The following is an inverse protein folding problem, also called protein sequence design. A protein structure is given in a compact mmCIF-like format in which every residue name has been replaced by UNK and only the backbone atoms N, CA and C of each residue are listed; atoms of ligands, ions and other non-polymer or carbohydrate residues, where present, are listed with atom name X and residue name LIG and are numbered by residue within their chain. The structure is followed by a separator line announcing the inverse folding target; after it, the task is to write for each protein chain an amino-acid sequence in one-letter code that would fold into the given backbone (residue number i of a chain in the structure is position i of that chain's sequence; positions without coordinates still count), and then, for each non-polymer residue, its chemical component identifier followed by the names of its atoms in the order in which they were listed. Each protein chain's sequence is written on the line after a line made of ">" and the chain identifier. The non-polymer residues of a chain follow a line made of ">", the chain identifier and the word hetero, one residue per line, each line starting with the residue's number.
data_IF_564980588849
#
_entry.id   IF_564980588849
#
_cell.length_a   1.000
_cell.length_b   1.000
_cell.length_c   1.000
_cell.angle_alpha   90.00
_cell.angle_beta   90.00
_cell.angle_gamma   90.00
#
_symmetry.space_group_name_H-M   'P 1'
#
loop_
_entity.id
_entity.type
_entity.pdbx_description
1 polymer ?
#
# COMPACT_ATOMS: atom_id res chain seq x y z
N UNK A 1 -27.79 44.57 6.07
CA UNK A 1 -26.29 44.11 6.13
C UNK A 1 -25.77 43.52 4.66
N UNK A 2 -24.67 43.75 4.37
CA UNK A 2 -24.76 43.30 2.91
C UNK A 2 -24.40 41.72 2.48
N UNK A 3 -25.03 41.34 1.37
CA UNK A 3 -25.41 39.95 1.26
C UNK A 3 -24.04 39.40 0.79
N UNK A 4 -22.76 40.21 0.38
CA UNK A 4 -21.18 39.66 0.28
C UNK A 4 -20.85 38.71 1.25
N UNK A 5 -21.45 38.69 2.69
CA UNK A 5 -21.05 37.82 4.09
C UNK A 5 -21.75 36.29 3.85
N UNK A 6 -23.07 36.65 2.95
CA UNK A 6 -23.28 35.08 2.81
C UNK A 6 -22.58 34.16 2.30
N UNK A 7 -22.44 34.51 0.86
CA UNK A 7 -21.68 33.74 0.09
C UNK A 7 -20.39 33.62 0.94
N UNK A 8 -20.02 33.63 1.47
CA UNK A 8 -18.55 33.50 2.31
C UNK A 8 -18.70 32.90 3.81
N UNK A 9 -19.70 32.54 4.00
CA UNK A 9 -19.73 31.84 5.09
C UNK A 9 -19.14 30.35 4.43
N UNK A 10 -18.33 29.96 4.81
CA UNK A 10 -17.71 28.19 4.58
C UNK A 10 -19.19 27.33 5.18
N UNK A 11 -19.68 26.70 4.26
CA UNK A 11 -20.64 25.39 5.24
C UNK A 11 -19.86 24.50 6.11
N UNK A 12 -20.04 24.63 7.56
CA UNK A 12 -19.13 24.01 8.58
C UNK A 12 -18.90 22.72 7.73
N UNK A 13 -17.65 22.11 8.58
CA UNK A 13 -16.99 21.32 8.19
C UNK A 13 -17.77 20.27 9.67
N UNK A 14 -19.08 20.38 10.17
CA UNK A 14 -19.43 19.74 11.09
C UNK A 14 -21.12 19.72 10.01
N UNK A 15 -21.50 20.37 9.14
CA UNK A 15 -22.69 19.81 8.06
C UNK A 15 -22.10 19.03 7.31
N UNK A 16 -21.09 18.91 6.93
CA UNK A 16 -20.58 17.86 5.93
C UNK A 16 -19.97 16.57 7.04
N UNK A 17 -19.57 16.58 7.89
CA UNK A 17 -19.55 15.07 8.83
C UNK A 17 -20.02 14.16 8.72
N UNK A 18 -21.70 14.60 8.75
CA UNK A 18 -22.83 13.82 8.55
C UNK A 18 -23.11 13.35 7.52
N UNK A 19 -22.71 13.35 6.16
CA UNK A 19 -22.81 13.22 4.97
C UNK A 19 -21.96 12.45 4.06
N UNK A 20 -20.91 12.05 4.97
CA UNK A 20 -19.62 11.03 4.54
C UNK A 20 -19.86 9.95 4.61
N UNK A 21 -19.81 9.74 3.21
CA UNK A 21 -20.37 7.88 2.96
C UNK A 21 -18.96 7.35 4.13
N UNK A 22 -19.54 5.65 4.78
CA UNK A 22 -18.71 5.27 5.86
C UNK A 22 -17.53 4.93 4.81
N UNK A 23 -16.36 4.73 5.34
CA UNK A 23 -15.33 4.73 5.02
C UNK A 23 -15.05 3.03 4.23
N UNK A 24 -15.08 2.68 3.24
CA UNK A 24 -15.42 1.25 2.60
C UNK A 24 -13.97 0.90 2.43
N UNK A 25 -13.87 0.30 3.35
CA UNK A 25 -12.69 -0.47 3.44
C UNK A 25 -12.58 -1.77 1.97
N UNK A 26 -11.83 -1.01 1.37
CA UNK A 26 -11.19 -1.81 -0.02
C UNK A 26 -10.45 -3.03 0.20
N UNK A 27 -10.49 -3.42 0.99
CA UNK A 27 -9.69 -4.85 1.27
C UNK A 27 -10.97 -5.78 1.52
N UNK A 28 -12.38 -4.95 2.16
CA UNK A 28 -13.33 -6.50 2.60
C UNK A 28 -14.16 -6.23 1.05
N UNK A 29 -14.22 -5.50 -0.08
CA UNK A 29 -14.71 -5.66 -0.95
C UNK A 29 -14.35 -6.23 -1.81
N UNK A 30 -12.70 -6.14 -1.41
CA UNK A 30 -11.57 -7.53 -2.48
C UNK A 30 -12.13 -8.26 -2.32
N UNK A 31 -11.80 -8.54 -1.21
CA UNK A 31 -12.07 -10.09 -0.32
C UNK A 31 -13.41 -11.10 -0.69
N UNK A 32 -14.37 -10.12 -0.73
CA UNK A 32 -16.11 -10.31 -0.94
C UNK A 32 -16.17 -10.93 -2.51
N UNK A 33 -15.30 -10.60 -3.55
CA UNK A 33 -15.08 -10.85 -4.96
C UNK A 33 -14.77 -12.05 -5.11
N UNK A 34 -13.34 -12.61 -4.72
CA UNK A 34 -13.16 -13.62 -4.62
C UNK A 34 -13.45 -15.04 -4.42
N UNK A 35 -13.33 -15.23 -5.63
CA UNK A 35 -13.72 -17.07 -5.72
C UNK A 35 -13.19 -17.99 -5.03
N UNK A 36 -13.58 -19.08 -4.94
CA UNK A 36 -12.26 -20.15 -4.04
C UNK A 36 -11.52 -20.58 -4.14
N UNK A 37 -11.66 -20.62 -6.05
CA UNK A 37 -10.24 -20.90 -6.70
C UNK A 37 -9.25 -20.08 -6.89
N UNK A 38 -9.53 -18.85 -6.53
CA UNK A 38 -8.82 -17.15 -6.51
C UNK A 38 -8.10 -17.35 -5.73
N UNK A 39 -8.69 -17.63 -3.99
CA UNK A 39 -8.40 -17.88 -2.43
C UNK A 39 -7.43 -18.83 -2.63
N UNK A 40 -7.93 -19.64 -2.87
CA UNK A 40 -6.53 -21.39 -3.28
C UNK A 40 -5.65 -20.91 -4.37
N UNK A 41 -5.74 -20.28 -5.39
CA UNK A 41 -4.27 -20.03 -5.59
C UNK A 41 -3.56 -18.81 -5.05
N UNK A 42 -4.37 -17.51 -4.56
CA UNK A 42 -3.80 -17.15 -3.59
C UNK A 42 -2.82 -17.36 -2.57
N UNK A 43 -3.17 -19.02 -2.22
CA UNK A 43 -2.92 -18.86 -0.54
C UNK A 43 -1.56 -19.74 -1.24
N UNK A 44 -1.27 -20.67 -2.21
CA UNK A 44 -0.36 -21.03 -2.64
C UNK A 44 0.42 -20.49 -3.81
N UNK A 45 0.48 -19.03 -4.09
CA UNK A 45 1.20 -18.21 -4.88
C UNK A 45 1.75 -17.42 -3.06
N UNK A 46 1.59 -17.06 -1.80
CA UNK A 46 1.77 -15.99 -1.26
C UNK A 46 2.44 -17.81 -0.54
N UNK A 47 2.62 -18.50 -0.42
CA UNK A 47 3.45 -19.64 0.58
C UNK A 47 4.70 -20.48 -0.25
N UNK A 48 4.46 -20.55 -2.04
CA UNK A 48 5.24 -21.16 -3.05
C UNK A 48 6.03 -19.73 -3.20
N UNK A 49 5.20 -18.73 -3.50
CA UNK A 49 6.38 -17.23 -4.25
C UNK A 49 7.65 -16.66 -3.09
N UNK A 50 7.62 -17.27 -1.94
CA UNK A 50 8.72 -17.01 -0.87
C UNK A 50 9.72 -17.46 -0.86
N UNK A 51 10.96 -16.89 -1.46
CA UNK A 51 12.40 -16.76 -1.34
C UNK A 51 13.08 -18.14 -0.08
N UNK A 52 12.31 -18.20 0.65
CA UNK A 52 12.38 -19.16 1.55
C UNK A 52 12.40 -20.60 1.05
N UNK A 53 10.98 -20.81 0.55
CA UNK A 53 10.43 -22.08 -0.25
C UNK A 53 11.47 -22.38 -0.94
N UNK A 54 11.62 -21.71 -1.59
CA UNK A 54 12.43 -22.36 -3.26
C UNK A 54 14.00 -22.31 -2.95
N UNK A 55 14.50 -22.02 -1.75
CA UNK A 55 16.08 -22.08 -0.99
C UNK A 55 15.80 -23.61 -0.20
N UNK A 56 14.70 -23.91 0.19
CA UNK A 56 14.30 -25.00 0.90
C UNK A 56 14.10 -26.31 0.28
N UNK A 57 13.63 -25.97 -0.96
CA UNK A 57 13.42 -27.19 -2.21
C UNK A 57 14.62 -27.13 -3.29
N UNK A 58 15.19 -26.44 -3.38
CA UNK A 58 16.71 -26.37 -3.84
C UNK A 58 17.94 -27.06 -3.15
N UNK A 59 17.96 -26.75 -1.63
CA UNK A 59 18.88 -27.65 -0.74
C UNK A 59 18.50 -28.95 -0.41
N UNK A 60 17.02 -29.03 -0.62
CA UNK A 60 16.38 -30.36 -0.21
C UNK A 60 16.87 -31.26 -1.70
N UNK A 61 16.94 -30.73 -2.68
CA UNK A 61 17.08 -31.12 -4.14
C UNK A 61 18.23 -31.43 -4.61
N UNK A 62 19.66 -30.54 -3.94
CA UNK A 62 20.90 -30.89 -3.76
C UNK A 62 21.37 -31.62 -2.94
N UNK A 63 20.76 -31.83 -1.66
CA UNK A 63 20.98 -32.77 -0.70
C UNK A 63 20.85 -34.21 -1.09
N UNK A 64 19.71 -34.39 -1.67
CA UNK A 64 18.92 -35.76 -1.95
C UNK A 64 19.63 -36.37 -3.13
N UNK A 65 19.99 -35.75 -4.58
CA UNK A 65 20.92 -35.78 -5.45
C UNK A 65 22.23 -36.11 -4.96
N UNK A 66 23.08 -34.96 -4.50
CA UNK A 66 24.10 -35.60 -3.82
C UNK A 66 24.46 -37.00 -2.90
N UNK A 67 22.90 -37.12 -2.10
CA UNK A 67 23.51 -38.45 -1.04
C UNK A 67 23.36 -39.59 -2.69
N UNK A 68 22.16 -39.63 -3.02
CA UNK A 68 22.24 -40.45 -3.96
C UNK A 68 23.70 -40.88 -5.38
N UNK A 69 24.26 -39.71 -5.34
CA UNK A 69 25.27 -39.61 -6.37
C UNK A 69 26.40 -40.20 -5.12
N UNK A 70 26.80 -39.63 -4.22
CA UNK A 70 27.86 -40.45 -3.31
C UNK A 70 27.70 -41.40 -2.90
N UNK A 71 26.16 -42.40 -2.40
CA UNK A 71 26.16 -43.63 -2.27
C UNK A 71 26.22 -44.90 -3.62
N UNK A 72 26.32 -44.64 -4.88
CA UNK A 72 26.42 -44.92 -5.68
C UNK A 72 27.97 -44.88 -6.02
N UNK A 73 28.51 -43.75 -5.95
CA UNK A 73 29.93 -43.43 -6.76
C UNK A 73 30.90 -43.87 -5.78
N UNK A 74 30.61 -43.80 -4.33
CA UNK A 74 31.53 -44.38 -3.63
C UNK A 74 31.67 -45.57 -2.93
N UNK A 75 32.16 -46.59 -3.03
CA UNK A 75 32.03 -47.85 -2.62
C UNK A 75 32.16 -48.22 -0.88
N UNK A 76 33.22 -47.04 -0.65
CA UNK A 76 33.81 -47.31 0.33
C UNK A 76 32.52 -47.31 1.68
N UNK A 77 31.71 -46.50 1.09
CA UNK A 77 30.61 -46.00 2.00
C UNK A 77 29.89 -46.99 2.71
N UNK A 78 30.17 -47.94 2.23
CA UNK A 78 28.72 -49.36 2.05
C UNK A 78 27.06 -48.82 2.14
N UNK A 79 26.68 -47.35 1.33
CA UNK A 79 26.30 -47.07 1.47
C UNK A 79 24.97 -47.50 0.14
N UNK A 80 23.76 -48.33 0.30
CA UNK A 80 22.84 -48.29 -0.40
C UNK A 80 22.09 -47.07 -1.42
N UNK A 81 22.09 -46.84 -2.68
CA UNK A 81 21.59 -45.56 -3.37
C UNK A 81 20.12 -45.91 -2.61
N UNK A 82 19.03 -45.09 -1.91
CA UNK A 82 17.78 -45.20 -1.79
C UNK A 82 17.01 -44.75 -3.13
N UNK A 83 17.20 -44.59 -4.17
CA UNK A 83 16.68 -44.50 -5.89
C UNK A 83 17.83 -44.80 -6.81
N UNK A 84 17.73 -46.66 -7.11
CA UNK A 84 18.20 -46.26 -8.04
C UNK A 84 17.81 -46.66 -9.27
N UNK A 85 18.55 -46.70 -10.81
CA UNK A 85 17.61 -46.40 -11.94
C UNK A 85 16.81 -47.25 -11.85
N UNK A 86 15.43 -47.08 -11.97
CA UNK A 86 14.84 -46.05 -12.93
C UNK A 86 14.22 -44.76 -12.35
N UNK A 87 14.04 -45.47 -11.16
CA UNK A 87 13.08 -44.20 -10.56
C UNK A 87 13.46 -42.89 -10.16
N UNK A 88 14.72 -42.49 -10.10
CA UNK A 88 15.48 -41.27 -10.27
C UNK A 88 14.68 -40.49 -10.92
N UNK A 89 14.91 -41.20 -12.43
CA UNK A 89 14.20 -40.14 -13.82
C UNK A 89 12.64 -40.01 -13.91
N UNK A 90 12.01 -41.20 -13.11
CA UNK A 90 10.57 -41.03 -12.76
C UNK A 90 10.04 -39.56 -12.01
N UNK A 91 10.87 -39.70 -11.20
CA UNK A 91 11.42 -38.43 -9.84
C UNK A 91 11.42 -37.33 -10.37
N UNK A 92 12.35 -37.04 -10.98
CA UNK A 92 12.45 -35.72 -11.92
C UNK A 92 11.75 -35.44 -12.97
N UNK A 93 10.74 -36.53 -13.89
CA UNK A 93 9.58 -36.30 -14.75
C UNK A 93 8.51 -35.98 -13.92
N UNK A 94 8.09 -36.10 -12.87
CA UNK A 94 7.01 -36.09 -11.85
C UNK A 94 7.18 -34.85 -11.46
N UNK A 95 7.99 -34.34 -10.93
CA UNK A 95 8.41 -33.22 -10.22
C UNK A 95 8.59 -31.80 -11.69
N UNK A 96 9.12 -32.25 -12.27
CA UNK A 96 9.27 -30.99 -13.37
C UNK A 96 7.59 -30.76 -13.99
N UNK A 97 6.86 -32.09 -14.55
CA UNK A 97 5.35 -31.82 -14.62
C UNK A 97 4.85 -30.88 -13.41
N UNK A 98 4.61 -31.04 -12.52
CA UNK A 98 4.28 -30.23 -10.75
C UNK A 98 4.41 -28.95 -11.29
N UNK A 99 6.13 -28.50 -11.57
CA UNK A 99 6.66 -27.22 -11.86
C UNK A 99 5.97 -26.68 -12.56
N UNK A 100 5.22 -27.19 -13.77
CA UNK A 100 4.66 -26.76 -15.49
C UNK A 100 3.63 -26.17 -15.01
N UNK A 101 2.61 -26.96 -14.03
CA UNK A 101 1.34 -26.51 -13.63
C UNK A 101 1.26 -25.46 -12.70
N UNK A 102 2.83 -25.42 -11.87
CA UNK A 102 2.32 -24.26 -10.85
C UNK A 102 2.37 -23.10 -11.09
N UNK A 103 3.36 -23.10 -12.38
CA UNK A 103 3.64 -21.57 -12.62
C UNK A 103 2.28 -20.81 -13.33
N UNK A 104 1.43 -21.44 -13.98
CA UNK A 104 0.33 -20.51 -14.06
C UNK A 104 -0.46 -20.40 -13.16
N UNK A 105 -0.55 -21.04 -12.20
CA UNK A 105 -0.96 -21.22 -10.63
C UNK A 105 -0.80 -19.98 -10.33
N UNK A 106 0.86 -20.01 -10.11
CA UNK A 106 1.51 -18.88 -9.57
C UNK A 106 0.83 -17.25 -10.29
N UNK A 107 1.07 -17.31 -11.32
CA UNK A 107 0.67 -16.40 -12.50
C UNK A 107 -1.06 -15.67 -12.08
N UNK A 108 -1.59 -16.14 -12.27
CA UNK A 108 -3.05 -16.22 -11.26
C UNK A 108 -3.11 -15.95 -9.72
N UNK A 109 -2.18 -16.06 -9.00
CA UNK A 109 -2.21 -15.32 -7.74
C UNK A 109 -1.93 -13.88 -7.79
N UNK A 110 -0.73 -13.80 -8.67
CA UNK A 110 0.24 -13.04 -9.25
C UNK A 110 -0.70 -11.55 -9.68
N UNK A 111 -1.08 -11.93 -10.79
CA UNK A 111 -2.18 -10.87 -10.80
C UNK A 111 -3.50 -10.30 -10.12
N UNK A 112 -3.97 -11.27 -9.43
CA UNK A 112 -4.78 -11.32 -8.19
C UNK A 112 -3.87 -10.25 -7.38
N UNK A 113 -3.40 -10.46 -6.67
CA UNK A 113 -2.54 -9.60 -5.73
C UNK A 113 -2.27 -8.21 -6.53
N UNK A 114 -2.17 -8.35 -7.73
CA UNK A 114 -1.18 -7.09 -8.83
C UNK A 114 -2.85 -6.08 -8.60
N UNK A 115 -3.99 -6.52 -9.18
CA UNK A 115 -5.62 -5.99 -9.32
C UNK A 115 -5.78 -5.44 -7.53
N UNK A 116 -5.21 -6.47 -6.53
CA UNK A 116 -5.61 -5.53 -5.17
C UNK A 116 -5.10 -4.63 -4.95
N UNK A 117 -3.66 -4.14 -5.61
CA UNK A 117 -2.41 -3.38 -5.31
C UNK A 117 -2.96 -2.43 -5.95
N UNK A 118 -3.36 -2.36 -7.44
CA UNK A 118 -3.60 -1.22 -8.02
C UNK A 118 -4.97 -0.80 -7.05
N UNK A 119 -6.21 -1.73 -7.03
CA UNK A 119 -7.33 -0.82 -6.47
C UNK A 119 -7.00 -0.15 -5.42
N UNK A 120 -6.11 -0.14 -4.41
CA UNK A 120 -5.27 0.30 -3.37
C UNK A 120 -5.21 1.44 -3.65
N UNK A 121 -4.17 1.45 -4.75
CA UNK A 121 -3.51 2.76 -5.39
C UNK A 121 -4.47 3.50 -5.69
N UNK A 122 -5.36 3.27 -6.66
CA UNK A 122 -6.49 4.02 -6.92
C UNK A 122 -7.35 4.86 -5.58
N UNK A 123 -7.75 4.20 -4.66
CA UNK A 123 -8.25 4.75 -3.48
C UNK A 123 -7.32 5.72 -2.68
N UNK A 124 -6.16 5.66 -2.43
CA UNK A 124 -5.22 6.20 -1.90
C UNK A 124 -4.98 7.36 -2.83
N UNK A 125 -4.98 7.64 -3.96
CA UNK A 125 -4.64 8.34 -4.75
C UNK A 125 -6.44 9.27 -4.93
N UNK A 126 -7.29 8.97 -4.70
CA UNK A 126 -8.35 9.28 -4.53
C UNK A 126 -8.54 10.32 -3.44
N UNK A 127 -8.30 9.37 -2.36
CA UNK A 127 -8.30 10.34 -0.54
C UNK A 127 -6.97 10.95 -0.86
N UNK A 128 -6.24 11.13 -1.60
CA UNK A 128 -5.13 12.25 -1.70
C UNK A 128 -5.55 13.37 -2.46
N UNK A 129 -6.24 13.43 -3.07
CA UNK A 129 -7.35 14.37 -3.93
C UNK A 129 -8.16 14.83 -3.54
N UNK A 130 -9.07 14.23 -2.34
CA UNK A 130 -9.95 14.85 -1.67
C UNK A 130 -9.43 15.73 -0.09
N UNK A 131 -8.12 14.93 0.32
CA UNK A 131 -7.19 15.65 0.99
C UNK A 131 -6.79 17.15 0.47
N UNK A 132 -6.08 16.81 -0.65
CA UNK A 132 -5.39 18.47 -1.35
C UNK A 132 -6.82 19.59 -1.45
N UNK A 133 -8.02 19.21 -1.82
CA UNK A 133 -9.15 20.16 -1.73
C UNK A 133 -9.59 20.56 -0.73
N UNK A 134 -9.67 19.45 0.40
CA UNK A 134 -9.94 20.09 1.73
C UNK A 134 -8.70 21.21 2.57
N UNK A 135 -7.67 20.63 2.35
CA UNK A 135 -6.24 21.89 2.32
C UNK A 135 -6.47 22.93 1.95
N UNK A 136 -6.83 22.76 0.44
CA UNK A 136 -6.79 24.36 -0.12
C UNK A 136 -8.18 25.09 -0.03
N UNK A 137 -9.42 24.57 0.93
CA UNK A 137 -10.66 24.86 0.86
C UNK A 137 -10.57 25.58 2.75
N UNK A 138 -9.24 24.95 3.44
CA UNK A 138 -8.30 25.30 4.74
C UNK A 138 -7.74 26.91 4.21
N UNK A 139 -7.12 26.80 3.68
CA UNK A 139 -5.79 28.26 3.09
C UNK A 139 -7.00 29.24 2.40
N UNK A 140 -8.07 28.55 1.87
CA UNK A 140 -8.63 29.79 1.30
C UNK A 140 -9.52 30.49 2.44
N UNK A 141 -9.48 29.54 3.25
CA UNK A 141 -10.14 30.14 4.49
C UNK A 141 -9.83 31.38 5.16
N UNK A 142 -8.04 30.76 5.62
CA UNK A 142 -7.29 31.02 6.43
C UNK A 142 -6.88 32.60 5.67
N UNK A 143 -6.74 32.75 4.60
CA UNK A 143 -6.97 33.93 3.80
C UNK A 143 -7.75 34.60 4.29
N UNK A 144 -8.89 34.65 3.91
CA UNK A 144 -9.99 35.11 4.35
C UNK A 144 -9.59 35.97 5.89
N UNK A 145 -9.61 35.40 6.68
CA UNK A 145 -10.03 35.37 7.74
C UNK A 145 -8.41 36.29 8.25
N UNK A 146 -7.50 36.67 7.27
CA UNK A 146 -6.33 37.32 7.27
C UNK A 146 -6.70 38.42 6.77
N UNK A 147 -7.79 38.66 5.84
CA UNK A 147 -7.86 39.82 5.03
C UNK A 147 -8.57 40.54 5.47
N UNK A 148 -9.72 39.92 6.65
CA UNK A 148 -10.32 40.43 7.53
C UNK A 148 -9.97 40.85 8.81
N UNK A 149 -8.96 40.53 9.65
CA UNK A 149 -7.70 40.73 10.17
C UNK A 149 -7.30 42.23 9.91
N UNK A 150 -6.63 41.95 8.57
CA UNK A 150 -5.87 43.24 8.18
C UNK A 150 -6.91 44.80 7.92
N UNK A 151 -8.18 44.34 7.57
CA UNK A 151 -9.02 45.58 7.53
C UNK A 151 -9.72 45.91 8.93
N UNK A 152 -9.94 45.17 9.54
CA UNK A 152 -10.04 45.77 11.24
C UNK A 152 -9.24 45.92 11.91
N UNK A 153 -7.77 46.07 11.52
CA UNK A 153 -6.68 46.73 11.95
C UNK A 153 -6.40 48.17 11.00
N UNK A 154 -6.29 48.38 10.22
CA UNK A 154 -7.25 49.86 9.20
C UNK A 154 -7.71 50.03 9.83
N UNK A 155 -9.09 49.81 10.40
CA UNK A 155 -10.21 50.40 10.40
C UNK A 155 -10.04 51.13 12.10
N UNK A 156 -9.14 50.35 12.89
CA UNK A 156 -8.89 50.91 14.59
C UNK A 156 -7.55 52.00 14.01
N UNK A 157 -7.22 52.37 12.69
CA UNK A 157 -5.96 53.55 13.18
C UNK A 157 -4.91 52.57 13.29
N UNK A 158 -4.70 51.35 13.96
CA UNK A 158 -3.07 51.02 14.24
C UNK A 158 -2.02 50.52 12.68
N UNK A 159 -1.12 50.68 12.50
CA UNK A 159 -0.13 50.94 11.57
C UNK A 159 -0.02 49.21 11.44
N UNK A 160 0.20 48.94 10.32
CA UNK A 160 0.56 47.33 9.95
C UNK A 160 1.98 47.06 10.99
N UNK A 161 2.42 47.94 10.76
CA UNK A 161 3.81 47.80 11.31
C UNK A 161 3.58 47.17 12.79
N UNK A 162 3.07 48.22 13.15
CA UNK A 162 2.51 48.05 15.26
C UNK A 162 2.06 46.98 15.24
N UNK A 163 0.88 46.37 14.53
CA UNK A 163 0.22 44.93 14.74
C UNK A 163 1.11 43.51 14.33
N UNK A 164 2.23 44.08 13.40
CA UNK A 164 3.57 42.68 13.02
C UNK A 164 4.39 42.70 14.52
N UNK A 165 4.95 43.96 15.15
CA UNK A 165 5.31 44.25 15.97
C UNK A 165 4.95 43.49 17.63
N UNK A 166 3.19 43.71 17.12
CA UNK A 166 2.81 43.12 18.91
C UNK A 166 2.72 41.73 18.50
N UNK A 167 2.80 41.04 17.14
CA UNK A 167 2.83 39.71 16.95
C UNK A 167 4.13 38.97 17.36
N UNK A 168 4.88 40.00 17.08
CA UNK A 168 6.53 38.97 17.38
C UNK A 168 6.76 39.32 18.71
N UNK A 169 6.28 40.33 19.42
CA UNK A 169 6.21 40.51 21.09
C UNK A 169 5.57 39.65 21.81
N UNK A 170 4.18 38.69 21.00
CA UNK A 170 3.80 37.44 21.57
C UNK A 170 4.25 35.86 20.99
N UNK A 171 5.71 36.35 20.31
CA UNK A 171 6.02 35.01 20.73
C UNK A 171 5.22 34.31 18.78
N UNK A 172 4.59 34.71 18.09
CA UNK A 172 4.52 34.25 16.91
C UNK A 172 5.25 33.97 16.09
N UNK A 173 5.93 32.92 15.09
CA UNK A 173 7.10 32.83 14.21
C UNK A 173 6.48 33.78 12.78
N UNK A 174 7.93 33.82 12.71
CA UNK A 174 7.42 34.21 10.96
C UNK A 174 6.76 32.99 10.27
N UNK A 175 6.18 33.03 8.82
CA UNK A 175 5.81 32.30 8.70
C UNK A 175 6.94 31.76 7.43
N UNK A 176 7.47 30.55 7.78
CA UNK A 176 8.87 30.50 6.94
C UNK A 176 7.96 29.37 5.40
N UNK A 177 8.08 30.21 4.26
CA UNK A 177 7.75 29.84 3.40
C UNK A 177 8.79 28.65 2.85
N UNK A 178 7.63 27.69 2.98
CA UNK A 178 8.62 26.14 2.49
C UNK A 178 8.60 26.64 0.93
N UNK A 179 9.90 26.83 0.78
CA UNK A 179 10.63 26.54 -0.68
C UNK A 179 10.74 25.14 -1.21
#
# INVERSE_FOLDING_TARGET
>A
MPDALKKFRPRSVFQRAGRRPPLKNVNQVHEAGLSRLDRLALVITDHVGTMGFFLGIFLWTVLWCGYNILATQVPSLHWKPFDPFPAFVAYLLMSNVIQILLMPLIMVGQNLQGRHSELRAENDFEVNVKAEQEIETILHHLEFQNAVLITMVEKLGLSQEEAVAALKAHGVPEVQTLG
#
